data_IF_285164671340
#
_entry.id   IF_285164671340
#
_cell.length_a   1.000
_cell.length_b   1.000
_cell.length_c   1.000
_cell.angle_alpha   90.00
_cell.angle_beta   90.00
_cell.angle_gamma   90.00
#
_symmetry.space_group_name_H-M   'P 1'
#
loop_
_entity.id
_entity.type
_entity.pdbx_description
1 polymer ?
#
# COMPACT_ATOMS: atom_id res chain seq x y z
N UNK A 1 17.30 -12.94 -21.52
CA UNK A 1 16.01 -12.91 -20.28
C UNK A 1 16.94 -13.22 -19.28
N UNK A 2 16.47 -12.17 -18.26
CA UNK A 2 17.43 -11.68 -16.96
C UNK A 2 17.27 -13.27 -16.34
N UNK A 3 18.45 -13.70 -15.79
CA UNK A 3 18.82 -14.98 -14.91
C UNK A 3 17.57 -15.36 -14.04
N UNK A 4 16.55 -15.03 -13.94
CA UNK A 4 15.39 -14.68 -12.85
C UNK A 4 14.83 -16.41 -12.50
N UNK A 5 15.22 -17.21 -11.74
CA UNK A 5 14.28 -18.45 -11.06
C UNK A 5 13.23 -18.09 -10.86
N UNK A 6 11.93 -18.40 -11.36
CA UNK A 6 10.81 -18.61 -11.01
C UNK A 6 10.67 -19.90 -10.19
N UNK A 7 10.10 -19.44 -8.53
CA UNK A 7 9.80 -20.26 -7.43
C UNK A 7 8.00 -19.93 -7.80
N UNK A 8 7.18 -20.71 -8.17
CA UNK A 8 6.12 -20.96 -8.02
C UNK A 8 5.82 -21.31 -6.44
N UNK A 9 4.47 -20.66 -5.82
CA UNK A 9 3.92 -21.77 -4.37
C UNK A 9 2.96 -22.75 -5.30
N UNK A 10 2.96 -23.99 -4.21
CA UNK A 10 2.26 -24.75 -4.48
C UNK A 10 0.96 -24.43 -4.14
N UNK A 11 0.12 -24.63 -4.83
CA UNK A 11 -1.18 -24.44 -4.83
C UNK A 11 -2.46 -24.32 -3.95
N UNK A 12 -1.93 -24.56 -2.66
CA UNK A 12 -2.92 -24.70 -1.37
C UNK A 12 -1.81 -24.01 -0.13
N UNK A 13 -0.33 -23.95 -0.44
CA UNK A 13 0.79 -23.30 1.18
C UNK A 13 1.05 -22.15 0.28
N UNK A 14 0.60 -21.38 0.93
CA UNK A 14 1.10 -19.30 0.93
C UNK A 14 1.78 -19.08 1.55
N UNK A 15 2.75 -20.48 2.47
CA UNK A 15 3.97 -19.95 3.54
C UNK A 15 5.39 -19.56 2.77
N UNK A 16 5.84 -19.20 1.04
CA UNK A 16 6.49 -18.88 0.68
C UNK A 16 5.87 -16.91 -0.09
N UNK A 17 4.62 -16.56 0.13
CA UNK A 17 3.99 -15.33 -0.33
C UNK A 17 3.39 -14.66 0.79
N UNK A 18 2.88 -15.11 2.31
CA UNK A 18 2.27 -14.59 3.30
C UNK A 18 2.82 -13.14 2.96
N UNK A 19 3.99 -12.73 2.80
CA UNK A 19 4.46 -10.77 3.29
C UNK A 19 3.33 -10.42 2.18
N UNK A 20 3.71 -10.57 0.28
CA UNK A 20 2.69 -9.95 -0.27
C UNK A 20 1.34 -10.06 -0.27
N UNK A 21 0.62 -11.61 0.24
CA UNK A 21 -0.60 -11.39 0.72
C UNK A 21 -1.07 -10.70 1.67
N UNK A 22 -0.14 -10.46 2.74
CA UNK A 22 -0.61 -9.41 3.86
C UNK A 22 -0.44 -7.97 3.68
N UNK A 23 0.25 -7.88 2.49
CA UNK A 23 0.22 -6.30 1.92
C UNK A 23 -1.07 -6.41 0.79
N UNK A 24 -1.26 -7.20 0.54
CA UNK A 24 -2.70 -7.48 -1.05
C UNK A 24 -3.68 -6.97 0.66
N UNK A 25 -4.19 -7.91 1.41
CA UNK A 25 -5.29 -7.58 2.25
C UNK A 25 -4.97 -6.26 2.80
N UNK A 26 -3.96 -5.83 2.90
CA UNK A 26 -4.04 -4.63 3.66
C UNK A 26 -3.86 -3.46 2.68
N UNK A 27 -3.51 -3.37 1.38
CA UNK A 27 -4.44 -2.36 0.24
C UNK A 27 -5.78 -2.20 -0.05
N UNK A 28 -5.69 -3.87 0.09
CA UNK A 28 -7.97 -3.31 -0.02
C UNK A 28 -8.46 -3.25 1.17
N UNK A 29 -7.90 -3.16 2.62
CA UNK A 29 -8.76 -2.89 3.55
C UNK A 29 -8.46 -1.04 3.17
N UNK A 30 -7.37 -0.71 3.01
CA UNK A 30 -7.26 1.07 2.58
C UNK A 30 -8.60 1.30 1.56
N UNK A 31 -7.85 0.35 0.25
CA UNK A 31 -9.00 0.89 -0.81
C UNK A 31 -10.61 0.67 -0.57
N UNK A 32 -11.04 -0.05 0.20
CA UNK A 32 -12.27 -0.26 0.50
C UNK A 32 -13.02 0.91 1.21
N UNK A 33 -12.07 1.24 2.39
CA UNK A 33 -12.21 2.67 3.00
C UNK A 33 -12.56 3.87 2.19
N UNK A 34 -11.67 4.02 1.46
CA UNK A 34 -11.58 5.16 0.28
C UNK A 34 -12.86 5.26 -0.13
N UNK A 35 -12.90 4.50 -1.09
CA UNK A 35 -14.28 4.01 -2.09
C UNK A 35 -15.56 3.96 -1.37
N UNK A 36 -15.75 3.30 -0.47
CA UNK A 36 -17.28 3.31 0.29
C UNK A 36 -17.00 4.65 1.60
N UNK A 37 -16.43 5.59 1.58
CA UNK A 37 -16.35 6.61 2.63
C UNK A 37 -15.89 8.00 1.43
N UNK A 38 -15.40 7.95 0.31
CA UNK A 38 -14.91 9.11 -0.09
C UNK A 38 -15.47 10.47 -0.87
N UNK A 39 -14.91 11.57 -0.07
CA UNK A 39 -16.14 12.67 0.00
C UNK A 39 -16.42 13.20 -1.50
N UNK A 40 -15.16 12.89 -2.33
CA UNK A 40 -14.94 14.45 -3.79
C UNK A 40 -15.08 13.53 -4.75
N UNK A 41 -15.58 11.80 -4.90
CA UNK A 41 -15.55 11.51 -6.42
C UNK A 41 -16.87 10.54 -6.40
N UNK A 42 -18.21 10.78 -6.34
CA UNK A 42 -18.90 10.03 -6.49
C UNK A 42 -19.42 10.38 -8.29
N UNK A 43 -19.70 9.12 -8.39
CA UNK A 43 -20.71 9.16 -9.48
C UNK A 43 -21.77 9.68 -9.13
N UNK A 44 -22.68 9.83 -10.10
CA UNK A 44 -24.58 9.94 -9.80
C UNK A 44 -25.26 9.20 -8.69
N UNK A 45 -24.80 7.77 -8.72
CA UNK A 45 -25.22 6.87 -7.89
C UNK A 45 -24.58 6.89 -6.29
N UNK A 46 -23.27 8.03 -6.11
CA UNK A 46 -22.73 8.00 -4.47
C UNK A 46 -21.80 7.71 -3.96
N UNK A 47 -20.81 6.81 -5.25
CA UNK A 47 -19.80 5.87 -4.53
C UNK A 47 -18.88 6.06 -5.80
N UNK A 48 -16.82 6.30 -5.03
CA UNK A 48 -16.29 6.57 -5.76
C UNK A 48 -15.42 5.08 -6.07
N UNK A 49 -16.18 4.85 -7.22
CA UNK A 49 -15.30 3.60 -7.82
C UNK A 49 -14.27 3.58 -8.56
N UNK A 50 -13.57 4.87 -8.58
CA UNK A 50 -12.09 4.70 -9.34
C UNK A 50 -11.00 4.37 -8.56
N UNK A 51 -10.73 3.26 -8.33
CA UNK A 51 -9.87 2.29 -7.33
C UNK A 51 -8.45 2.37 -8.37
N UNK A 52 -8.40 2.32 -9.68
CA UNK A 52 -7.21 2.39 -10.32
C UNK A 52 -6.38 4.07 -9.86
N UNK A 53 -6.96 4.93 -10.19
CA UNK A 53 -5.85 6.39 -9.16
C UNK A 53 -5.56 6.49 -8.08
N UNK A 54 -6.63 5.61 -7.30
CA UNK A 54 -6.32 5.55 -5.91
C UNK A 54 -5.09 4.28 -5.58
N UNK A 55 -4.76 3.72 -6.70
CA UNK A 55 -3.15 3.03 -6.30
C UNK A 55 -2.18 3.16 -6.57
N UNK A 56 -1.73 4.18 -6.82
CA UNK A 56 -0.27 5.01 -6.59
C UNK A 56 -0.19 5.42 -4.96
N UNK A 57 -1.40 5.84 -5.17
CA UNK A 57 -1.61 6.71 -3.30
C UNK A 57 -1.84 5.90 -2.33
N UNK A 58 -2.20 4.52 -2.31
CA UNK A 58 -2.43 3.61 -1.67
C UNK A 58 -1.07 2.53 -1.12
N UNK A 59 -0.19 2.73 -2.53
CA UNK A 59 0.71 2.17 -2.66
C UNK A 59 2.31 3.12 -1.55
N UNK A 60 2.04 4.47 -1.98
CA UNK A 60 2.77 5.46 -1.04
C UNK A 60 2.23 5.63 0.36
N UNK A 61 0.82 5.47 0.55
CA UNK A 61 0.59 5.03 2.07
C UNK A 61 1.16 4.01 2.65
N UNK A 62 1.16 3.22 2.19
CA UNK A 62 1.48 1.45 2.86
C UNK A 62 2.85 1.78 2.72
N UNK A 63 3.72 1.78 1.45
CA UNK A 63 5.35 1.87 1.86
C UNK A 63 6.16 3.58 2.98
N UNK A 64 5.04 3.91 3.05
CA UNK A 64 5.32 4.77 3.57
C UNK A 64 4.93 4.94 5.64
N UNK A 65 4.00 4.26 6.06
CA UNK A 65 3.32 3.84 6.86
C UNK A 65 3.92 3.14 7.66
N UNK A 66 4.41 2.94 9.14
CA UNK A 66 4.73 2.57 10.26
C UNK A 66 3.84 1.24 10.52
N UNK A 67 4.83 0.17 10.31
CA UNK A 67 3.96 -1.38 10.60
C UNK A 67 4.18 -1.59 12.30
N UNK A 68 3.38 -1.83 12.93
CA UNK A 68 3.00 -2.08 14.51
C UNK A 68 4.30 -3.54 15.14
N UNK A 69 4.35 -4.47 13.48
CA UNK A 69 5.19 -5.38 13.95
C UNK A 69 6.88 -5.10 13.78
N UNK A 70 6.97 -3.80 13.04
CA UNK A 70 8.32 -3.32 12.97
C UNK A 70 8.51 -2.34 13.17
N UNK A 71 7.44 -1.88 13.64
CA UNK A 71 8.00 -0.36 14.09
C UNK A 71 8.83 0.57 13.07
N UNK A 72 8.70 0.28 11.58
CA UNK A 72 9.22 1.29 10.78
C UNK A 72 8.38 1.15 9.60
N UNK A 73 8.55 1.92 8.54
CA UNK A 73 7.74 2.22 7.38
C UNK A 73 8.91 1.13 6.32
N UNK A 74 8.18 0.12 5.91
CA UNK A 74 8.34 -0.77 4.52
C UNK A 74 9.76 -0.66 3.82
N UNK A 75 9.62 0.97 2.97
CA UNK A 75 10.51 1.83 2.46
C UNK A 75 11.82 1.92 2.97
N UNK A 76 11.39 2.31 4.43
CA UNK A 76 12.64 2.12 5.24
C UNK A 76 13.66 1.01 5.49
N UNK A 77 12.39 -0.18 5.77
CA UNK A 77 13.23 -1.56 5.40
C UNK A 77 14.25 -2.28 4.58
N UNK A 78 13.12 -2.08 3.74
CA UNK A 78 13.54 -2.30 2.59
C UNK A 78 15.07 -1.64 1.95
N UNK A 79 14.77 0.13 1.68
CA UNK A 79 15.59 0.56 0.97
C UNK A 79 16.38 1.17 1.40
N UNK A 80 16.22 1.77 2.74
CA UNK A 80 16.74 2.31 3.93
C UNK A 80 16.47 3.65 4.01
N UNK A 81 15.39 4.30 3.33
CA UNK A 81 15.05 5.47 3.05
C UNK A 81 13.08 6.07 2.88
N UNK A 82 12.82 6.38 3.03
CA UNK A 82 11.61 7.04 2.80
C UNK A 82 11.21 8.01 2.02
N UNK A 83 10.47 8.22 0.93
CA UNK A 83 10.51 9.48 0.20
C UNK A 83 9.60 10.73 1.71
N UNK A 84 10.26 11.49 0.73
CA UNK A 84 9.50 13.01 1.22
C UNK A 84 7.80 13.10 0.91
N UNK A 85 7.14 12.75 1.93
CA UNK A 85 5.47 13.22 2.01
C UNK A 85 5.14 15.08 1.93
N UNK A 86 4.25 15.72 1.69
CA UNK A 86 3.95 17.16 1.83
C UNK A 86 3.55 16.86 3.26
N UNK A 87 3.31 16.13 3.99
CA UNK A 87 2.89 15.79 5.51
C UNK A 87 4.03 16.29 6.16
N UNK A 88 5.43 15.91 5.59
CA UNK A 88 6.66 16.15 6.32
C UNK A 88 7.42 17.68 6.52
N UNK A 89 6.45 18.40 5.30
CA UNK A 89 6.98 19.53 5.10
C UNK A 89 6.36 20.54 6.64
N UNK A 90 5.12 19.82 6.58
CA UNK A 90 4.26 20.43 8.02
C UNK A 90 5.02 20.56 9.43
N UNK A 91 5.78 19.55 9.37
CA UNK A 91 6.38 18.98 10.55
C UNK A 91 7.90 19.79 10.73
N UNK A 92 8.41 20.33 9.99
CA UNK A 92 9.62 21.68 9.54
C UNK A 92 9.62 22.88 9.87
N UNK A 93 8.41 23.48 9.96
CA UNK A 93 7.94 24.63 10.70
C UNK A 93 7.71 25.18 11.51
N UNK A 94 7.86 24.48 12.48
CA UNK A 94 7.70 24.63 13.84
C UNK A 94 8.86 24.26 14.85
#
# INVERSE_FOLDING_TARGET
MLGTKLAFSTSYHLQTDDLAERMIQKMEDIIRRFCAYGVEYKDHEGYTHDWVTLLPTVQLAYSTGQHSTTGKSPSLVEKGWNPLLPVNHLKTIF
#
